data_IF_230489161689
#
_entry.id   IF_230489161689
#
_cell.length_a   1.000
_cell.length_b   1.000
_cell.length_c   1.000
_cell.angle_alpha   90.00
_cell.angle_beta   90.00
_cell.angle_gamma   90.00
#
_symmetry.space_group_name_H-M   'P 1'
#
loop_
_entity.id
_entity.type
_entity.pdbx_description
1 polymer ?
#
# COMPACT_ATOMS: atom_id res chain seq x y z
N UNK A 1 -10.17 -8.11 29.96
CA UNK A 1 -11.54 -7.58 29.53
C UNK A 1 -11.55 -6.35 28.61
N UNK A 2 -11.72 -5.40 28.77
CA UNK A 2 -11.72 -3.96 28.55
C UNK A 2 -10.83 -4.14 27.10
N UNK A 3 -9.50 -4.34 27.32
CA UNK A 3 -8.68 -4.19 25.82
C UNK A 3 -9.55 -5.06 24.88
N UNK A 4 -10.06 -6.24 25.39
CA UNK A 4 -10.61 -7.29 24.29
C UNK A 4 -11.80 -6.35 23.79
N UNK A 5 -12.42 -5.50 24.35
CA UNK A 5 -13.89 -5.15 24.00
C UNK A 5 -13.87 -4.26 23.20
N UNK A 6 -12.61 -3.36 23.74
CA UNK A 6 -11.99 -1.62 22.65
C UNK A 6 -11.91 -2.40 21.39
N UNK A 7 -10.66 -3.80 21.36
CA UNK A 7 -10.32 -3.61 19.82
C UNK A 7 -11.73 -4.65 19.21
N UNK A 8 -12.89 -5.39 19.42
CA UNK A 8 -14.00 -6.10 19.01
C UNK A 8 -14.51 -4.77 18.50
N UNK A 9 -15.17 -3.75 19.10
CA UNK A 9 -15.58 -2.22 19.07
C UNK A 9 -15.05 -1.70 17.59
N UNK A 10 -13.37 -1.56 17.52
CA UNK A 10 -12.98 -0.87 16.46
C UNK A 10 -13.03 -1.68 15.62
N UNK A 11 -12.73 -3.44 15.26
CA UNK A 11 -13.05 -4.10 14.09
C UNK A 11 -14.70 -3.78 13.66
N UNK A 12 -15.50 -3.77 14.53
CA UNK A 12 -16.89 -4.08 14.17
C UNK A 12 -17.12 -2.10 13.51
N UNK A 13 -16.50 -1.21 13.57
CA UNK A 13 -16.97 -0.04 13.02
C UNK A 13 -15.90 -0.34 12.10
N UNK A 14 -14.46 -0.35 11.55
CA UNK A 14 -13.99 -0.52 10.30
C UNK A 14 -14.64 -1.60 9.80
N UNK A 15 -15.36 -2.84 9.97
CA UNK A 15 -15.93 -3.37 9.17
C UNK A 15 -17.42 -2.68 8.59
N UNK A 16 -17.68 -2.07 9.43
CA UNK A 16 -19.21 -1.33 8.76
C UNK A 16 -19.23 0.10 8.09
N UNK A 17 -17.62 0.49 8.29
CA UNK A 17 -17.17 1.33 7.13
C UNK A 17 -16.82 1.03 5.77
N UNK A 18 -15.92 -0.13 6.08
CA UNK A 18 -15.67 -0.86 4.57
C UNK A 18 -16.83 -1.17 3.89
N UNK A 19 -17.76 -2.26 4.84
CA UNK A 19 -18.71 -2.82 3.43
C UNK A 19 -19.90 -1.94 4.03
N UNK A 20 -20.41 -0.71 4.36
CA UNK A 20 -21.69 -0.30 3.87
C UNK A 20 -21.82 0.46 3.33
N UNK A 21 -21.05 1.03 2.59
CA UNK A 21 -21.42 1.74 1.13
C UNK A 21 -21.23 0.41 0.33
N UNK A 22 -20.82 -0.55 0.19
CA UNK A 22 -21.29 -1.85 -0.77
C UNK A 22 -22.61 -2.42 -0.64
N UNK A 23 -22.89 -2.54 0.52
CA UNK A 23 -24.14 -3.13 0.97
C UNK A 23 -25.02 -2.30 0.32
N UNK A 24 -25.24 -1.00 0.65
CA UNK A 24 -26.10 0.22 0.17
C UNK A 24 -26.10 0.19 -1.38
N UNK A 25 -25.27 0.19 -2.31
CA UNK A 25 -25.16 0.13 -3.43
C UNK A 25 -25.54 -1.38 -3.68
N UNK A 26 -25.59 -2.13 -3.37
CA UNK A 26 -26.55 -3.38 -3.70
C UNK A 26 -28.17 -3.69 -3.37
N UNK A 27 -28.42 -2.78 -2.61
CA UNK A 27 -29.43 -3.19 -1.93
C UNK A 27 -30.71 -2.09 -2.84
N UNK A 28 -30.01 -0.67 -3.40
CA UNK A 28 -30.48 0.04 -3.95
C UNK A 28 -30.00 1.12 -4.93
N UNK A 29 -29.99 0.83 -6.45
CA UNK A 29 -28.97 1.38 -7.67
C UNK A 29 -29.17 2.72 -7.34
N UNK A 30 -30.53 3.55 -6.88
CA UNK A 30 -30.80 4.72 -7.04
C UNK A 30 -30.07 5.62 -5.86
N UNK A 31 -29.48 4.94 -4.72
CA UNK A 31 -28.62 5.69 -3.81
C UNK A 31 -27.52 6.00 -4.32
N UNK A 32 -26.95 7.29 -4.53
CA UNK A 32 -25.89 8.20 -4.35
C UNK A 32 -24.60 7.25 -3.58
N UNK A 33 -23.89 6.70 -3.78
CA UNK A 33 -22.75 5.87 -2.61
C UNK A 33 -21.64 7.19 -3.11
N UNK A 34 -21.23 7.94 -3.89
CA UNK A 34 -20.08 8.53 -4.63
C UNK A 34 -19.69 9.32 -3.61
N UNK A 35 -20.35 9.81 -2.78
CA UNK A 35 -19.93 10.36 -1.49
C UNK A 35 -18.55 9.81 -0.70
N UNK A 36 -19.06 8.47 -0.70
CA UNK A 36 -18.25 7.37 0.58
C UNK A 36 -16.75 7.11 -0.10
N UNK A 37 -16.71 7.40 -1.55
CA UNK A 37 -15.92 7.22 -2.76
C UNK A 37 -14.83 8.23 -2.63
N UNK A 38 -15.15 9.51 -2.58
CA UNK A 38 -14.93 10.93 -2.67
C UNK A 38 -14.22 11.22 -1.49
N UNK A 39 -14.39 10.67 -0.89
CA UNK A 39 -13.57 11.03 0.47
C UNK A 39 -12.62 10.38 0.52
N UNK A 40 -12.21 8.87 -0.05
CA UNK A 40 -11.01 8.15 -0.05
C UNK A 40 -10.23 8.45 -1.44
N UNK A 41 -11.01 9.61 -2.43
CA UNK A 41 -10.17 10.05 -3.57
C UNK A 41 -9.57 11.88 -3.37
N UNK A 42 -9.83 11.76 -1.86
CA UNK A 42 -9.00 13.65 -2.09
C UNK A 42 -7.45 13.40 -1.63
N UNK A 43 -6.89 12.24 -1.67
CA UNK A 43 -4.95 12.05 -1.49
C UNK A 43 -4.49 12.77 -2.90
N UNK A 44 -5.25 12.26 -4.00
CA UNK A 44 -5.17 12.65 -5.54
C UNK A 44 -4.73 14.29 -5.53
N UNK A 45 -5.88 14.88 -5.01
CA UNK A 45 -5.68 16.37 -5.27
C UNK A 45 -4.70 17.07 -4.24
N UNK A 46 -4.64 16.93 -3.52
CA UNK A 46 -3.06 17.28 -2.27
C UNK A 46 -1.92 17.73 -3.28
N UNK A 47 -1.85 18.25 -4.30
CA UNK A 47 -0.52 19.02 -4.78
C UNK A 47 -0.08 19.80 -3.54
N UNK A 48 -0.08 19.68 -2.30
CA UNK A 48 0.95 20.46 -1.29
C UNK A 48 1.64 19.20 -1.12
N UNK A 49 2.97 19.37 -1.83
CA UNK A 49 4.22 18.60 -1.37
C UNK A 49 4.37 18.64 -0.24
N UNK A 50 4.14 17.88 0.82
CA UNK A 50 4.52 18.07 2.41
C UNK A 50 5.93 17.82 2.05
N UNK A 51 6.66 18.81 2.26
CA UNK A 51 7.72 18.99 2.03
C UNK A 51 8.06 18.90 3.92
N UNK A 52 8.17 17.50 4.67
CA UNK A 52 8.39 17.04 5.76
C UNK A 52 10.44 17.27 5.64
N UNK A 53 10.45 18.59 6.30
CA UNK A 53 11.60 19.10 6.81
C UNK A 53 11.76 18.47 8.05
N UNK A 54 12.37 17.15 8.00
CA UNK A 54 13.33 16.27 9.00
C UNK A 54 13.96 17.37 9.84
N UNK A 55 13.94 17.61 10.53
CA UNK A 55 14.60 18.42 11.43
C UNK A 55 15.01 17.25 12.05
N UNK A 56 16.51 17.49 12.05
CA UNK A 56 16.88 15.98 12.62
C UNK A 56 17.06 16.43 14.02
N UNK A 57 16.02 16.73 14.72
CA UNK A 57 15.99 17.34 16.67
C UNK A 57 15.32 16.36 17.20
N UNK A 58 15.94 15.15 17.39
CA UNK A 58 15.78 14.00 18.64
C UNK A 58 14.56 14.15 19.08
N UNK A 59 13.64 13.19 18.43
CA UNK A 59 13.04 12.80 19.83
C UNK A 59 13.14 11.23 20.19
N UNK A 60 13.44 10.95 21.07
CA UNK A 60 13.94 9.57 21.55
C UNK A 60 13.01 8.04 21.53
N UNK A 61 13.22 7.29 20.69
CA UNK A 61 13.13 5.78 21.19
C UNK A 61 13.73 4.60 20.06
N UNK A 62 14.50 5.17 19.91
CA UNK A 62 15.44 3.83 18.81
C UNK A 62 16.50 2.92 19.62
N UNK A 63 16.41 2.99 20.27
CA UNK A 63 17.61 2.26 21.72
C UNK A 63 17.53 1.15 21.67
N UNK A 64 16.26 0.31 20.85
CA UNK A 64 16.20 -1.58 20.87
C UNK A 64 16.38 -2.20 19.43
N UNK A 65 17.29 -1.35 18.77
CA UNK A 65 17.46 -2.35 17.89
C UNK A 65 18.87 -2.18 17.63
N UNK A 66 19.66 -3.21 17.90
CA UNK A 66 20.93 -3.78 17.91
C UNK A 66 21.04 -4.64 16.47
N UNK A 67 20.58 -3.46 15.19
CA UNK A 67 21.27 -4.19 14.20
C UNK A 67 22.25 -4.74 14.21
N UNK A 68 22.99 -5.92 14.09
CA UNK A 68 23.36 -6.84 13.47
C UNK A 68 24.18 -6.42 12.46
N UNK A 69 25.48 -6.31 12.21
CA UNK A 69 25.98 -5.51 11.37
C UNK A 69 26.29 -6.79 10.24
N UNK A 70 25.14 -6.87 9.42
CA UNK A 70 25.53 -8.00 8.13
C UNK A 70 25.49 -7.00 7.13
N UNK A 71 26.53 -7.60 6.11
CA UNK A 71 27.03 -7.10 5.21
C UNK A 71 26.63 -6.00 4.80
N UNK A 72 27.15 -4.97 4.13
CA UNK A 72 27.13 -3.94 2.29
C UNK A 72 26.65 -4.26 1.52
N UNK A 73 24.98 -4.52 1.82
CA UNK A 73 24.38 -4.34 0.61
C UNK A 73 23.99 -2.91 -0.48
N UNK A 74 25.42 -3.39 -1.49
CA UNK A 74 25.79 -2.52 -2.20
C UNK A 74 24.38 -2.24 -3.07
N UNK A 75 23.74 -1.41 -3.17
CA UNK A 75 22.37 -1.07 -3.74
C UNK A 75 22.88 -1.16 -5.30
N UNK A 76 22.99 -2.24 -6.32
CA UNK A 76 23.10 -2.76 -7.53
C UNK A 76 22.14 -1.83 -8.40
N UNK A 77 21.99 -1.09 -8.63
CA UNK A 77 20.34 -0.59 -9.30
C UNK A 77 20.91 -0.14 -10.87
N UNK A 78 21.05 -0.76 -12.00
CA UNK A 78 20.81 -0.60 -13.08
C UNK A 78 22.01 -0.71 -14.03
N UNK A 79 22.54 -1.90 -13.51
CA UNK A 79 23.42 -2.53 -14.30
C UNK A 79 23.37 -3.59 -15.46
N UNK A 80 22.49 -3.79 -15.80
CA UNK A 80 21.78 -4.40 -16.81
C UNK A 80 22.42 -3.49 -18.15
N UNK A 81 22.99 -4.87 -19.19
CA UNK A 81 23.49 -4.61 -20.29
C UNK A 81 22.38 -3.92 -21.44
N UNK A 82 22.69 -3.27 -22.63
CA UNK A 82 21.61 -3.30 -23.12
C UNK A 82 20.72 -4.28 -23.71
N UNK A 83 19.10 -4.64 -23.59
CA UNK A 83 19.46 -5.86 -24.30
C UNK A 83 19.02 -5.75 -25.77
N UNK A 84 19.89 -6.93 -26.37
CA UNK A 84 19.86 -6.80 -27.74
C UNK A 84 18.24 -6.82 -28.04
N UNK A 85 17.86 -5.89 -29.21
CA UNK A 85 16.67 -5.09 -29.67
C UNK A 85 15.94 -6.81 -30.39
N UNK A 86 16.54 -7.37 -30.74
CA UNK A 86 16.27 -8.74 -31.74
C UNK A 86 16.80 -9.91 -31.25
N UNK A 87 16.27 -10.35 -29.47
CA UNK A 87 16.11 -11.78 -29.49
C UNK A 87 14.56 -12.19 -29.94
N UNK A 88 14.86 -12.37 -31.27
CA UNK A 88 13.79 -13.44 -31.83
C UNK A 88 13.90 -14.93 -31.65
N UNK A 89 14.04 -15.17 -29.88
CA UNK A 89 13.69 -16.52 -29.69
C UNK A 89 12.45 -17.13 -30.43
N UNK A 90 11.99 -17.97 -30.74
CA UNK A 90 11.13 -18.51 -31.22
C UNK A 90 10.66 -19.55 -29.98
N UNK A 91 9.27 -19.09 -30.18
CA UNK A 91 8.51 -19.79 -29.00
C UNK A 91 8.90 -21.13 -28.85
N UNK A 92 9.03 -21.83 -27.55
CA UNK A 92 9.46 -23.24 -27.76
C UNK A 92 8.17 -24.19 -28.35
N UNK A 93 8.85 -25.02 -28.63
CA UNK A 93 7.87 -26.14 -29.54
C UNK A 93 6.88 -27.01 -28.67
N UNK A 94 5.25 -26.86 -28.44
CA UNK A 94 4.41 -27.58 -28.07
C UNK A 94 5.02 -28.96 -28.40
N UNK A 95 5.39 -29.62 -27.90
CA UNK A 95 5.56 -31.20 -28.45
C UNK A 95 4.11 -31.58 -27.10
N UNK A 96 3.13 -31.41 -27.89
CA UNK A 96 1.39 -31.98 -27.10
C UNK A 96 1.94 -33.75 -27.86
N UNK A 97 1.95 -34.83 -26.62
CA UNK A 97 2.14 -36.10 -27.33
C UNK A 97 0.67 -36.26 -27.80
#
# INVERSE_FOLDING_TARGET
MFKKTIAISFTVIFMALIIGPSIIATLDDSIDTSIFYSLAEEEENCKSKIVVTFSLYNNDSLSDFTLNHYEFFTYQFKNYSKPHLNLISPPPDKNIL
#
